data_IF_534280000986
#
_entry.id   IF_534280000986
#
_cell.length_a   1.000
_cell.length_b   1.000
_cell.length_c   1.000
_cell.angle_alpha   90.00
_cell.angle_beta   90.00
_cell.angle_gamma   90.00
#
_symmetry.space_group_name_H-M   'P 1'
#
loop_
_entity.id
_entity.type
_entity.pdbx_description
1 polymer ?
#
# COMPACT_ATOMS: atom_id res chain seq x y z
N UNK A 1 10.74 19.92 -21.40
CA UNK A 1 11.90 19.30 -21.19
C UNK A 1 12.31 17.77 -20.01
N UNK A 2 12.31 18.49 -19.20
CA UNK A 2 12.94 17.38 -17.84
C UNK A 2 11.77 16.16 -17.73
N UNK A 3 10.48 16.27 -17.70
CA UNK A 3 9.46 15.26 -17.78
C UNK A 3 9.24 14.38 -19.09
N UNK A 4 9.58 15.26 -20.49
CA UNK A 4 10.09 14.39 -21.63
C UNK A 4 11.23 13.24 -21.55
N UNK A 5 12.18 13.63 -20.83
CA UNK A 5 13.66 12.84 -20.74
C UNK A 5 13.05 11.73 -19.46
N UNK A 6 12.53 12.41 -18.35
CA UNK A 6 12.47 11.14 -17.63
C UNK A 6 11.73 10.02 -18.08
N UNK A 7 10.37 10.86 -18.90
CA UNK A 7 9.58 9.38 -19.24
C UNK A 7 10.60 8.67 -20.84
N UNK A 8 11.43 8.82 -21.31
CA UNK A 8 12.12 8.19 -22.03
C UNK A 8 13.14 7.18 -21.33
N UNK A 9 13.77 7.75 -20.49
CA UNK A 9 14.20 6.80 -19.05
C UNK A 9 13.06 5.40 -18.32
N UNK A 10 12.16 6.22 -17.85
CA UNK A 10 11.66 4.61 -17.50
C UNK A 10 11.06 3.59 -18.45
N UNK A 11 10.76 4.52 -19.40
CA UNK A 11 10.64 2.95 -20.46
C UNK A 11 11.82 2.38 -20.63
N UNK A 12 12.75 2.84 -21.32
CA UNK A 12 13.99 2.21 -20.98
C UNK A 12 14.75 1.17 -20.26
N UNK A 13 14.25 1.68 -18.52
CA UNK A 13 14.32 0.55 -17.75
C UNK A 13 13.30 -0.37 -17.52
N UNK A 14 12.12 -0.05 -17.90
CA UNK A 14 11.25 -0.96 -18.47
C UNK A 14 11.96 -2.21 -19.18
N UNK A 15 12.59 -1.46 -20.58
CA UNK A 15 12.51 -2.82 -21.43
C UNK A 15 13.75 -3.38 -20.95
N UNK A 16 15.17 -2.55 -19.83
CA UNK A 16 15.90 -3.92 -19.53
C UNK A 16 15.59 -4.39 -17.97
N UNK A 17 13.98 -3.73 -17.43
CA UNK A 17 13.57 -4.81 -16.42
C UNK A 17 12.80 -6.02 -17.01
N UNK A 18 12.77 -6.06 -18.69
CA UNK A 18 12.04 -7.22 -18.92
C UNK A 18 13.34 -8.03 -19.57
N UNK A 19 14.19 -7.37 -19.73
CA UNK A 19 15.69 -7.93 -20.37
C UNK A 19 16.16 -9.04 -19.38
N UNK A 20 16.60 -8.54 -18.08
CA UNK A 20 16.48 -9.87 -16.72
C UNK A 20 15.13 -10.95 -16.48
N UNK A 21 13.86 -10.47 -16.63
CA UNK A 21 13.21 -11.14 -16.42
C UNK A 21 13.25 -12.49 -17.24
N UNK A 22 13.93 -12.21 -18.65
CA UNK A 22 14.06 -12.90 -19.66
C UNK A 22 15.30 -13.99 -18.91
N UNK A 23 16.82 -13.16 -18.29
CA UNK A 23 17.52 -14.05 -17.66
C UNK A 23 17.33 -15.13 -16.94
N UNK A 24 16.28 -13.75 -16.16
CA UNK A 24 15.81 -14.83 -14.17
C UNK A 24 15.35 -16.21 -14.73
N UNK A 25 14.24 -15.99 -15.83
CA UNK A 25 13.61 -17.27 -16.59
C UNK A 25 14.23 -18.60 -17.51
N UNK A 26 15.00 -18.29 -18.46
CA UNK A 26 16.05 -19.13 -18.49
C UNK A 26 16.69 -19.60 -17.24
N UNK A 27 17.27 -19.16 -16.26
CA UNK A 27 18.37 -19.77 -15.38
C UNK A 27 17.63 -20.73 -14.27
N UNK A 28 16.35 -20.09 -14.26
CA UNK A 28 15.02 -20.72 -13.28
C UNK A 28 14.70 -22.10 -14.22
N UNK A 29 14.74 -21.96 -15.73
CA UNK A 29 14.31 -23.56 -16.25
C UNK A 29 14.87 -24.18 -16.30
N UNK A 30 16.91 -23.61 -16.32
CA UNK A 30 18.02 -24.79 -16.27
C UNK A 30 18.08 -25.16 -14.89
N UNK A 31 17.52 -24.57 -13.86
CA UNK A 31 18.14 -25.22 -12.52
C UNK A 31 16.58 -26.30 -12.42
N UNK A 32 15.52 -25.95 -12.42
CA UNK A 32 14.60 -26.59 -12.51
C UNK A 32 13.85 -27.83 -13.38
N UNK A 33 15.03 -28.10 -14.51
CA UNK A 33 14.63 -29.34 -15.32
C UNK A 33 14.50 -30.43 -14.64
N UNK A 34 14.08 -31.49 -15.08
CA UNK A 34 14.01 -33.34 -14.66
C UNK A 34 15.57 -33.31 -13.89
N UNK A 35 15.15 -33.60 -12.70
CA UNK A 35 16.61 -34.13 -12.18
C UNK A 35 17.96 -32.63 -11.56
N UNK A 36 17.39 -31.76 -11.96
CA UNK A 36 17.89 -30.49 -11.60
C UNK A 36 17.81 -30.42 -9.83
N UNK A 37 18.75 -29.67 -9.38
CA UNK A 37 18.27 -29.87 -7.88
C UNK A 37 17.49 -28.23 -7.77
N UNK A 38 17.51 -27.63 -8.41
CA UNK A 38 16.22 -26.37 -8.10
C UNK A 38 16.97 -24.76 -8.01
N UNK A 39 16.55 -24.35 -7.30
CA UNK A 39 17.25 -22.66 -6.93
C UNK A 39 17.51 -22.80 -5.74
N UNK A 40 16.84 -23.80 -4.45
CA UNK A 40 17.74 -24.27 -2.91
C UNK A 40 17.86 -25.38 -2.99
N UNK A 41 17.54 -26.63 -3.80
CA UNK A 41 17.98 -27.96 -3.25
C UNK A 41 19.56 -28.35 -3.39
N UNK A 42 19.55 -29.38 -2.46
CA UNK A 42 20.96 -30.13 -2.06
C UNK A 42 21.67 -30.48 -3.20
N UNK A 43 23.10 -29.79 -2.99
CA UNK A 43 24.07 -29.97 -3.95
C UNK A 43 24.54 -31.54 -3.61
N UNK A 44 24.66 -32.25 -2.64
CA UNK A 44 24.99 -33.18 -2.17
C UNK A 44 24.13 -34.62 -2.29
N UNK A 45 24.52 -35.54 -1.67
CA UNK A 45 23.76 -37.11 -1.94
C UNK A 45 23.43 -37.41 -0.26
N UNK A 46 22.70 -38.43 0.09
CA UNK A 46 22.68 -38.88 1.21
C UNK A 46 23.71 -39.39 2.06
N UNK A 47 25.23 -39.63 0.87
CA UNK A 47 26.23 -40.30 2.01
C UNK A 47 27.16 -39.11 2.16
N UNK A 48 26.84 -37.76 1.79
CA UNK A 48 27.09 -35.94 2.10
C UNK A 48 28.06 -36.08 0.84
N UNK A 49 28.47 -36.98 0.18
CA UNK A 49 29.30 -36.69 -1.50
C UNK A 49 28.44 -35.64 -2.57
N UNK A 50 29.60 -34.99 -3.60
CA UNK A 50 29.16 -34.29 -4.38
C UNK A 50 27.97 -35.03 -5.57
N UNK A 51 27.26 -34.73 -5.88
CA UNK A 51 26.26 -35.26 -6.75
C UNK A 51 26.94 -35.22 -8.24
N UNK A 52 26.59 -36.77 -8.74
CA UNK A 52 27.47 -37.06 -9.60
C UNK A 52 26.24 -36.61 -10.94
N UNK A 53 25.34 -36.57 -10.93
CA UNK A 53 24.45 -36.50 -11.31
C UNK A 53 24.24 -34.86 -11.92
N UNK A 54 24.92 -33.85 -11.41
CA UNK A 54 24.95 -32.41 -11.67
C UNK A 54 26.30 -32.21 -11.69
N UNK A 55 26.29 -30.75 -12.47
CA UNK A 55 27.62 -29.39 -12.51
C UNK A 55 27.11 -28.91 -11.39
N UNK A 56 27.77 -29.12 -10.08
CA UNK A 56 27.97 -28.19 -8.65
C UNK A 56 28.74 -26.78 -9.90
N UNK A 57 29.79 -26.84 -9.56
CA UNK A 57 30.16 -25.40 -10.28
C UNK A 57 28.99 -24.87 -11.13
N UNK A 58 28.38 -25.29 -12.27
CA UNK A 58 27.65 -24.64 -12.85
C UNK A 58 26.35 -23.98 -12.14
N UNK A 59 25.70 -24.70 -11.54
CA UNK A 59 24.45 -24.70 -10.66
C UNK A 59 24.89 -23.66 -9.66
N UNK A 60 26.45 -23.45 -9.02
CA UNK A 60 26.12 -22.52 -8.18
C UNK A 60 26.71 -21.24 -8.90
N UNK A 61 26.98 -21.58 -10.07
CA UNK A 61 27.17 -19.92 -10.80
C UNK A 61 25.72 -19.70 -11.21
N UNK A 62 24.94 -20.23 -11.40
CA UNK A 62 23.59 -19.46 -11.97
C UNK A 62 22.88 -19.53 -10.55
N UNK A 63 22.79 -19.97 -9.67
CA UNK A 63 21.82 -19.74 -8.63
C UNK A 63 22.30 -18.22 -7.82
N UNK A 64 24.61 -17.90 -8.18
CA UNK A 64 24.55 -16.47 -7.87
C UNK A 64 23.97 -15.58 -8.76
N UNK A 65 24.38 -16.11 -10.06
CA UNK A 65 23.75 -14.62 -11.04
C UNK A 65 22.35 -14.59 -10.61
N UNK A 66 21.66 -15.52 -10.80
CA UNK A 66 19.56 -15.33 -10.27
C UNK A 66 19.66 -14.52 -9.40
N UNK A 67 20.60 -14.44 -8.08
CA UNK A 67 20.25 -13.64 -6.96
C UNK A 67 20.95 -12.40 -7.03
N UNK A 68 22.03 -11.95 -8.56
CA UNK A 68 22.50 -10.64 -8.82
C UNK A 68 21.33 -10.10 -9.75
N UNK A 69 20.99 -10.87 -10.60
CA UNK A 69 19.30 -10.43 -11.28
C UNK A 69 18.51 -10.16 -10.44
N UNK A 70 18.01 -10.57 -9.20
CA UNK A 70 16.58 -10.35 -8.42
C UNK A 70 17.29 -8.96 -7.63
N UNK A 71 18.31 -8.64 -7.38
CA UNK A 71 19.27 -7.53 -6.44
C UNK A 71 18.84 -6.28 -7.64
N UNK A 72 19.36 -6.32 -8.52
CA UNK A 72 19.14 -5.11 -9.84
C UNK A 72 18.01 -5.09 -10.50
N UNK A 73 17.05 -6.40 -10.40
CA UNK A 73 15.49 -6.38 -10.53
C UNK A 73 15.39 -4.82 -9.44
N UNK A 74 15.28 -5.44 -8.65
CA UNK A 74 14.76 -4.69 -7.60
C UNK A 74 14.79 -3.52 -7.24
N UNK A 75 16.37 -3.13 -7.88
CA UNK A 75 16.63 -1.93 -7.79
C UNK A 75 16.07 -0.83 -8.74
N UNK A 76 16.00 -1.88 -10.09
CA UNK A 76 15.65 -1.07 -11.09
C UNK A 76 13.54 -0.32 -11.23
N UNK A 77 12.89 -1.71 -10.72
CA UNK A 77 12.06 -1.88 -10.46
C UNK A 77 11.40 -0.35 -9.14
N UNK A 78 12.49 -0.51 -8.44
CA UNK A 78 11.91 0.79 -7.53
C UNK A 78 12.52 2.15 -8.20
N UNK A 79 13.10 2.36 -8.83
CA UNK A 79 13.89 3.33 -9.64
C UNK A 79 12.27 3.99 -10.89
N UNK A 80 11.88 3.14 -11.55
CA UNK A 80 10.97 2.82 -11.91
C UNK A 80 9.59 3.64 -11.74
N UNK A 81 9.19 2.92 -10.14
CA UNK A 81 8.47 3.83 -9.27
C UNK A 81 8.25 5.08 -8.59
N UNK A 82 9.66 5.80 -8.43
CA UNK A 82 9.96 6.84 -8.09
C UNK A 82 9.97 7.84 -9.55
N UNK A 83 10.44 7.55 -10.66
CA UNK A 83 10.24 7.95 -11.86
C UNK A 83 9.07 8.31 -11.98
N UNK A 84 8.04 7.40 -12.00
CA UNK A 84 6.65 6.99 -12.44
C UNK A 84 5.59 8.34 -11.27
N UNK A 85 5.88 8.37 -10.26
CA UNK A 85 5.43 8.92 -9.11
C UNK A 85 5.64 10.60 -9.51
N UNK A 86 7.16 10.92 -10.11
CA UNK A 86 7.30 11.85 -10.65
C UNK A 86 6.26 12.70 -11.49
N UNK A 87 6.34 12.01 -12.35
CA UNK A 87 5.77 11.54 -14.00
C UNK A 87 3.86 12.21 -13.61
N UNK A 88 3.54 11.32 -12.63
CA UNK A 88 2.45 11.82 -11.84
C UNK A 88 2.11 13.08 -10.84
N UNK A 89 2.79 12.64 -10.51
CA UNK A 89 2.85 14.67 -9.65
C UNK A 89 2.96 15.91 -10.95
N UNK A 90 4.00 16.07 -11.72
CA UNK A 90 4.11 17.05 -12.20
C UNK A 90 2.63 17.36 -13.31
N UNK A 91 1.77 15.86 -13.61
CA UNK A 91 0.55 16.31 -14.42
C UNK A 91 -0.52 16.46 -13.62
N UNK A 92 -0.67 16.54 -12.00
CA UNK A 92 -1.89 17.10 -11.62
C UNK A 92 -1.44 18.77 -11.40
N UNK A 93 -0.05 19.11 -11.57
CA UNK A 93 0.08 20.58 -11.65
C UNK A 93 0.05 20.97 -12.81
N UNK A 94 -0.99 20.37 -13.82
CA UNK A 94 -0.70 20.91 -15.19
C UNK A 94 -2.47 21.32 -15.61
N UNK A 95 -3.11 21.00 -14.29
CA UNK A 95 -4.97 20.84 -14.64
C UNK A 95 -5.42 21.76 -13.51
N UNK A 96 -5.78 22.54 -13.77
CA UNK A 96 -6.26 23.64 -12.75
C UNK A 96 -7.15 24.66 -13.68
N UNK A 97 -8.35 24.19 -13.18
CA UNK A 97 -9.01 25.49 -12.79
C UNK A 97 -10.04 24.87 -11.55
N UNK A 98 -10.51 26.27 -10.74
CA UNK A 98 -10.16 27.37 -10.35
C UNK A 98 -10.24 27.72 -9.02
N UNK A 99 -10.14 28.97 -8.06
CA UNK A 99 -9.63 28.90 -6.46
C UNK A 99 -10.78 29.54 -6.17
N UNK A 100 -10.70 29.24 -4.55
CA UNK A 100 -12.02 29.97 -3.56
C UNK A 100 -10.81 30.58 -2.29
N UNK A 101 -11.35 31.39 -1.93
CA UNK A 101 -10.78 32.29 -0.70
C UNK A 101 -10.83 31.45 0.56
N UNK A 102 -9.96 31.44 1.72
CA UNK A 102 -10.54 31.50 2.93
C UNK A 102 -9.51 31.51 4.08
N UNK A 103 -8.99 32.77 4.40
CA UNK A 103 -8.17 33.18 5.93
C UNK A 103 -7.81 32.74 7.39
N UNK A 104 -6.97 32.37 7.22
CA UNK A 104 -5.97 32.50 8.47
C UNK A 104 -6.75 32.29 9.74
N UNK A 105 -5.23 32.49 10.69
CA UNK A 105 -4.72 32.37 12.34
C UNK A 105 -4.51 31.07 12.83
N UNK A 106 -3.45 30.51 13.31
CA UNK A 106 -2.50 31.48 14.02
C UNK A 106 -1.89 31.39 15.10
N UNK A 107 -0.88 30.42 16.10
CA UNK A 107 -0.69 30.40 17.31
C UNK A 107 -1.10 29.50 18.21
N UNK A 108 -0.84 29.39 19.73
CA UNK A 108 0.61 29.30 20.05
C UNK A 108 0.51 28.30 21.50
N UNK A 109 1.45 27.54 22.02
CA UNK A 109 2.45 27.78 22.96
C UNK A 109 2.78 26.02 23.81
N UNK A 110 4.43 25.93 23.46
CA UNK A 110 4.75 25.09 24.77
C UNK A 110 4.85 23.64 24.35
N UNK A 111 5.55 22.61 24.54
CA UNK A 111 6.65 21.98 25.46
C UNK A 111 6.30 21.11 26.88
N UNK A 112 6.50 20.11 27.22
CA UNK A 112 7.11 19.17 26.67
C UNK A 112 7.39 17.30 26.82
N UNK A 113 8.19 16.62 26.58
CA UNK A 113 9.30 16.35 26.92
C UNK A 113 10.18 15.56 25.59
N UNK A 114 11.48 15.49 24.88
CA UNK A 114 11.97 15.06 23.98
C UNK A 114 11.83 13.14 24.10
N UNK A 115 12.81 12.41 23.20
CA UNK A 115 13.41 12.29 22.41
C UNK A 115 13.47 11.81 20.94
N UNK A 116 13.62 12.01 20.03
CA UNK A 116 14.94 11.40 19.18
C UNK A 116 14.37 10.58 18.52
N UNK A 117 13.46 10.58 17.16
CA UNK A 117 14.04 10.44 16.10
C UNK A 117 13.12 10.63 14.53
N UNK A 118 13.08 11.38 13.96
CA UNK A 118 12.00 11.49 12.55
C UNK A 118 12.81 10.88 11.31
N UNK A 119 11.93 9.47 10.96
CA UNK A 119 12.53 9.08 9.76
C UNK A 119 10.94 7.79 9.56
N UNK A 120 10.02 8.30 7.96
CA UNK A 120 9.77 7.77 7.30
C UNK A 120 8.79 7.01 7.73
N UNK A 121 7.33 7.30 8.68
CA UNK A 121 6.14 6.97 7.98
C UNK A 121 6.22 5.97 6.49
N UNK A 122 6.35 4.69 6.24
CA UNK A 122 5.94 4.10 5.40
C UNK A 122 4.79 4.83 4.48
N UNK A 123 4.41 4.62 3.39
CA UNK A 123 3.72 4.82 2.61
C UNK A 123 2.95 3.71 2.84
N UNK A 124 1.88 3.59 3.98
CA UNK A 124 1.17 2.97 4.45
C UNK A 124 -0.24 2.44 3.26
N UNK A 125 0.10 1.56 2.61
CA UNK A 125 -0.86 1.45 1.79
C UNK A 125 -2.13 1.35 2.01
N UNK A 126 -2.65 1.92 1.64
CA UNK A 126 -4.28 2.80 1.87
C UNK A 126 -5.35 2.09 1.35
N UNK A 127 -5.59 0.49 1.69
CA UNK A 127 -6.21 0.19 1.13
C UNK A 127 -7.30 -0.03 1.36
N UNK A 128 -8.42 0.16 0.94
CA UNK A 128 -9.66 0.23 1.84
C UNK A 128 -10.47 -1.01 2.10
N UNK A 129 -10.94 -1.16 3.45
CA UNK A 129 -11.15 -2.43 3.71
C UNK A 129 -12.74 -2.87 3.73
N UNK A 130 -13.27 -1.79 3.68
CA UNK A 130 -15.45 -1.17 3.71
C UNK A 130 -15.54 -0.43 2.73
N UNK A 131 -16.37 -0.73 2.46
CA UNK A 131 -17.05 0.75 1.52
C UNK A 131 -18.98 0.72 2.06
N UNK A 132 -19.37 2.35 2.40
CA UNK A 132 -20.85 2.62 3.03
C UNK A 132 -21.60 2.05 1.95
N UNK A 133 -22.31 1.36 2.12
CA UNK A 133 -23.39 0.57 0.74
C UNK A 133 -24.83 1.28 1.77
N UNK A 134 -24.93 1.96 2.78
CA UNK A 134 -26.43 2.19 3.21
C UNK A 134 -26.00 3.32 4.26
N UNK A 135 -26.54 4.40 4.22
CA UNK A 135 -26.78 5.59 5.54
C UNK A 135 -28.28 5.71 5.23
N UNK A 136 -28.96 5.96 6.54
CA UNK A 136 -29.75 6.50 7.05
C UNK A 136 -30.21 7.91 6.90
N UNK A 137 -31.30 8.78 6.45
CA UNK A 137 -31.29 9.97 6.41
C UNK A 137 -31.83 10.26 8.08
N UNK A 138 -31.58 11.28 8.41
CA UNK A 138 -31.03 12.41 10.15
C UNK A 138 -30.31 11.33 10.91
N UNK A 139 -29.17 10.44 10.06
CA UNK A 139 -28.43 9.49 11.20
C UNK A 139 -27.20 10.40 11.71
N UNK A 140 -26.23 9.73 12.44
CA UNK A 140 -25.42 10.64 13.19
C UNK A 140 -24.09 10.41 11.86
N UNK A 141 -23.98 9.24 11.05
CA UNK A 141 -23.34 9.26 9.80
C UNK A 141 -23.21 10.58 8.97
N UNK A 142 -24.76 10.29 8.31
CA UNK A 142 -24.88 11.56 7.34
C UNK A 142 -25.04 13.16 8.28
N UNK A 143 -25.30 13.03 9.03
CA UNK A 143 -24.98 14.73 10.05
C UNK A 143 -23.41 14.89 10.27
N UNK A 144 -22.74 13.93 10.43
CA UNK A 144 -21.06 14.21 10.64
C UNK A 144 -20.02 13.60 9.45
N UNK A 145 -21.40 13.43 7.91
CA UNK A 145 -20.62 14.09 6.63
C UNK A 145 -20.10 12.94 5.64
N UNK A 146 -20.51 11.66 6.20
CA UNK A 146 -20.48 9.99 5.41
C UNK A 146 -21.04 10.24 4.16
N UNK A 147 -20.70 9.61 3.43
CA UNK A 147 -21.33 9.70 1.83
C UNK A 147 -21.46 8.23 1.66
N UNK A 148 -22.58 7.66 0.47
CA UNK A 148 -23.04 6.71 0.00
C UNK A 148 -21.40 5.88 -0.96
N UNK A 149 -20.84 5.34 -1.18
CA UNK A 149 -19.63 4.66 -1.75
C UNK A 149 -18.54 5.29 -1.20
N UNK A 150 -18.68 5.91 0.38
CA UNK A 150 -17.55 6.23 1.00
C UNK A 150 -16.51 4.50 1.04
N UNK A 151 -15.38 4.96 0.71
CA UNK A 151 -14.35 3.86 0.92
C UNK A 151 -13.31 3.72 2.01
N UNK A 152 -13.61 2.79 3.31
CA UNK A 152 -13.05 3.16 4.68
C UNK A 152 -11.99 2.42 4.42
N UNK A 153 -10.41 3.47 4.86
CA UNK A 153 -8.99 3.10 5.18
C UNK A 153 -9.23 2.64 6.57
N UNK A 154 -9.62 3.66 7.35
CA UNK A 154 -8.86 3.31 8.97
C UNK A 154 -10.43 4.00 9.65
N UNK A 155 -10.86 3.23 10.41
CA UNK A 155 -11.99 3.70 11.61
C UNK A 155 -11.56 3.90 13.12
N UNK A 156 -11.19 4.77 13.70
CA UNK A 156 -10.56 4.71 15.39
C UNK A 156 -9.26 3.78 15.33
N UNK A 157 -9.14 3.39 15.92
CA UNK A 157 -8.28 2.20 16.76
C UNK A 157 -7.69 0.63 15.82
N UNK A 158 -8.93 0.93 14.33
CA UNK A 158 -9.30 0.06 13.23
C UNK A 158 -9.05 0.02 12.18
N UNK A 159 -8.05 -1.01 11.81
CA UNK A 159 -7.46 -0.95 10.66
C UNK A 159 -7.17 -2.62 9.67
N UNK A 160 -7.09 -2.69 8.69
CA UNK A 160 -7.25 -3.62 8.01
C UNK A 160 -6.38 -4.64 8.51
N UNK A 161 -7.29 -6.10 8.41
CA UNK A 161 -6.71 -7.11 9.48
C UNK A 161 -8.05 -8.18 9.64
N UNK A 162 -7.66 -8.79 10.78
CA UNK A 162 -8.48 -10.34 11.22
C UNK A 162 -10.32 -9.29 11.93
N UNK A 163 -11.38 -10.20 11.52
CA UNK A 163 -12.31 -9.23 12.59
C UNK A 163 -12.90 -8.42 12.32
N UNK A 164 -12.78 -7.48 11.34
CA UNK A 164 -13.02 -6.55 10.22
C UNK A 164 -14.33 -5.61 11.17
N UNK A 165 -15.69 -6.31 11.16
CA UNK A 165 -16.91 -5.86 11.12
C UNK A 165 -17.32 -5.92 12.63
N UNK A 166 -16.34 -6.99 13.49
CA UNK A 166 -16.79 -6.54 15.28
C UNK A 166 -15.83 -5.49 15.73
N UNK A 167 -14.42 -5.64 15.75
CA UNK A 167 -13.72 -4.70 15.43
C UNK A 167 -14.14 -3.43 15.55
N UNK A 168 -14.86 -2.82 14.08
CA UNK A 168 -15.57 -1.56 13.72
C UNK A 168 -16.99 -1.18 15.28
N UNK A 169 -18.05 -2.32 15.50
CA UNK A 169 -18.70 -2.40 15.90
C UNK A 169 -18.04 -2.47 17.49
N UNK A 170 -17.48 -2.91 17.71
CA UNK A 170 -16.77 -2.71 19.11
C UNK A 170 -16.13 -1.43 19.34
N UNK A 171 -15.53 -1.08 18.86
CA UNK A 171 -14.65 0.48 18.43
C UNK A 171 -15.77 1.76 18.66
N UNK A 172 -17.23 1.54 17.59
CA UNK A 172 -17.65 2.16 17.92
C UNK A 172 -18.80 2.31 19.31
N UNK A 173 -19.41 1.29 20.00
CA UNK A 173 -19.66 0.83 20.88
C UNK A 173 -18.51 1.29 22.01
N UNK A 174 -17.19 0.96 22.03
CA UNK A 174 -16.50 2.10 23.54
C UNK A 174 -16.96 3.34 23.32
N UNK A 175 -16.52 4.18 22.16
CA UNK A 175 -16.53 5.15 21.74
C UNK A 175 -17.63 6.36 21.81
N UNK A 176 -18.89 5.19 22.29
CA UNK A 176 -20.25 6.52 22.60
C UNK A 176 -20.03 7.43 22.72
N UNK A 177 -20.68 8.74 21.89
CA UNK A 177 -20.90 9.78 22.37
C UNK A 177 -19.38 10.73 22.34
N UNK A 178 -18.16 9.64 22.01
CA UNK A 178 -17.09 10.84 21.43
C UNK A 178 -17.07 10.84 20.01
N UNK A 179 -16.16 11.78 19.77
CA UNK A 179 -15.74 11.76 17.78
C UNK A 179 -14.33 10.63 17.78
N UNK A 180 -14.96 9.78 17.10
CA UNK A 180 -13.94 9.13 16.43
C UNK A 180 -13.50 9.67 14.98
N UNK A 181 -12.08 9.39 14.89
CA UNK A 181 -11.24 9.58 13.84
C UNK A 181 -11.32 8.38 12.81
N UNK A 182 -12.14 8.96 11.50
CA UNK A 182 -11.92 8.11 10.33
C UNK A 182 -11.02 8.92 9.21
N UNK A 183 -10.69 7.52 8.35
CA UNK A 183 -9.81 7.83 6.96
C UNK A 183 -10.44 7.24 5.70
N UNK A 184 -11.20 8.20 5.09
CA UNK A 184 -11.67 7.41 3.82
C UNK A 184 -11.45 7.79 2.58
N UNK A 185 -11.57 7.25 1.35
CA UNK A 185 -11.35 7.37 0.41
C UNK A 185 -12.48 8.02 -0.71
N UNK A 186 -12.93 8.92 -0.67
CA UNK A 186 -14.12 9.51 -1.95
C UNK A 186 -13.64 9.65 -2.86
N UNK A 187 -14.02 9.59 -4.00
CA UNK A 187 -13.29 9.44 -5.14
C UNK A 187 -12.34 9.52 -5.75
N UNK A 188 -11.67 9.11 -5.38
CA UNK A 188 -10.22 8.84 -5.04
C UNK A 188 -9.05 9.46 -4.28
N UNK A 189 -9.83 10.40 -3.81
CA UNK A 189 -9.29 11.39 -2.36
C UNK A 189 -9.37 10.72 -1.15
N UNK A 190 -7.87 10.59 -1.14
CA UNK A 190 -8.30 10.16 0.90
C UNK A 190 -8.67 11.81 1.72
N UNK A 191 -9.89 11.74 2.50
CA UNK A 191 -10.31 12.40 3.68
C UNK A 191 -10.33 11.69 4.77
N UNK A 192 -10.03 12.91 5.95
CA UNK A 192 -9.94 12.27 7.38
C UNK A 192 -11.60 13.08 7.78
N UNK A 193 -12.22 12.48 8.03
CA UNK A 193 -13.17 12.63 9.00
C UNK A 193 -13.59 12.45 10.50
N UNK A 194 -14.23 12.90 11.29
CA UNK A 194 -14.52 12.43 12.38
C UNK A 194 -16.17 12.19 12.51
N UNK A 195 -16.49 10.81 13.33
CA UNK A 195 -17.94 10.59 12.83
C UNK A 195 -18.12 10.19 15.24
N UNK A 196 -18.90 10.46 15.43
CA UNK A 196 -19.64 10.53 16.16
C UNK A 196 -20.46 9.35 16.81
N UNK A 197 -20.45 8.49 17.72
CA UNK A 197 -21.16 7.16 17.66
C UNK A 197 -21.98 7.71 18.52
N UNK A 198 -23.62 7.98 18.46
CA UNK A 198 -24.93 8.42 19.50
C UNK A 198 -26.24 7.99 19.37
N UNK A 199 -26.67 7.21 20.16
CA UNK A 199 -28.12 7.19 19.73
C UNK A 199 -28.79 8.10 19.32
N UNK A 200 -29.74 7.30 18.01
CA UNK A 200 -30.11 8.43 17.23
C UNK A 200 -31.69 7.51 17.08
N UNK A 201 -33.26 7.58 15.78
CA UNK A 201 -33.70 7.42 16.00
C UNK A 201 -34.33 6.20 15.67
N UNK A 202 -33.01 5.49 14.45
CA UNK A 202 -33.17 4.29 13.92
C UNK A 202 -32.20 3.49 15.24
N UNK A 203 -31.50 2.10 14.01
CA UNK A 203 -31.13 1.23 14.13
C UNK A 203 -29.57 1.46 14.33
N UNK A 204 -29.03 1.13 16.13
CA UNK A 204 -27.53 1.56 16.01
C UNK A 204 -26.86 2.80 16.44
N UNK A 205 -26.02 2.95 16.75
CA UNK A 205 -25.27 4.06 16.78
C UNK A 205 -24.61 5.42 15.84
N UNK A 206 -24.55 4.99 14.71
CA UNK A 206 -24.16 5.33 13.42
C UNK A 206 -25.10 5.68 11.96
N UNK A 207 -26.35 5.11 12.15
CA UNK A 207 -27.22 4.78 11.21
C UNK A 207 -26.40 4.17 9.86
N UNK A 208 -25.48 3.68 9.70
CA UNK A 208 -24.47 3.47 8.45
C UNK A 208 -24.34 1.85 8.17
N UNK A 209 -24.52 1.33 6.96
CA UNK A 209 -24.21 -0.05 6.89
C UNK A 209 -22.77 -0.38 6.04
N UNK A 210 -21.81 -0.49 6.80
CA UNK A 210 -20.47 -0.93 6.38
C UNK A 210 -20.08 -2.54 5.64
N UNK A 211 -20.28 -2.73 4.19
CA UNK A 211 -19.57 -3.66 3.73
C UNK A 211 -18.54 -4.19 3.55
N UNK A 212 -18.11 -4.99 4.36
CA UNK A 212 -16.66 -5.27 4.13
C UNK A 212 -16.33 -5.35 2.65
N UNK A 213 -14.54 -5.44 2.39
CA UNK A 213 -14.29 -5.84 0.74
C UNK A 213 -13.79 -6.86 0.85
#
# INVERSE_FOLDING_TARGET
>A
MVATNLKAETISLMDMRASMETEMNAIIESLCGPGGPGISGNLVDSEGFPRVDIDIPAVRSQRRRLSELRNDHKVITEKIDKNLQVLHSLRLDKVTPLPLDGSDISASVSETISQDSPMREEPITRIPFAIIDEIADDSPAAEDGLQLSDEIVKFGNVEMGDNLQSRLMAEAQSNQGNPVPLVIVRQGSVMNLTVTPRPWHGRGILGCHFRIL
#
